data_IF_506568835490
#
_entry.id   IF_506568835490
#
_cell.length_a   1.000
_cell.length_b   1.000
_cell.length_c   1.000
_cell.angle_alpha   90.00
_cell.angle_beta   90.00
_cell.angle_gamma   90.00
#
_symmetry.space_group_name_H-M   'P 1'
#
loop_
_entity.id
_entity.type
_entity.pdbx_description
1 polymer ?
#
# COMPACT_ATOMS: atom_id res chain seq x y z
N UNK A 1 15.74 30.03 29.93
CA UNK A 1 15.32 31.77 29.82
C UNK A 1 15.18 31.11 28.64
N UNK A 2 13.48 32.43 28.06
CA UNK A 2 12.63 31.84 27.18
C UNK A 2 12.90 32.54 25.90
N UNK A 3 13.71 31.88 25.32
CA UNK A 3 13.63 31.61 23.27
C UNK A 3 12.25 31.46 23.49
N UNK A 4 11.27 32.41 22.89
CA UNK A 4 9.96 32.61 22.20
C UNK A 4 10.22 32.71 20.69
N UNK A 5 11.15 31.65 20.28
CA UNK A 5 11.58 31.89 18.82
C UNK A 5 10.54 31.58 18.11
N UNK A 6 10.27 32.11 16.86
CA UNK A 6 9.28 31.53 15.72
C UNK A 6 10.76 30.58 14.75
N UNK A 7 10.26 29.05 14.59
CA UNK A 7 10.85 28.16 13.95
C UNK A 7 9.80 28.19 12.70
N UNK A 8 10.72 28.40 11.92
CA UNK A 8 10.06 28.55 9.81
C UNK A 8 10.51 27.45 9.11
N UNK A 9 9.44 27.27 8.31
CA UNK A 9 8.94 26.10 7.22
C UNK A 9 8.87 26.73 5.98
N UNK A 10 9.25 26.26 4.54
CA UNK A 10 8.49 26.60 4.01
C UNK A 10 9.20 27.63 3.19
N UNK A 11 10.39 27.46 3.04
CA UNK A 11 11.41 28.70 2.93
C UNK A 11 10.97 29.84 3.59
N UNK A 12 10.67 30.04 5.37
CA UNK A 12 10.08 30.73 5.81
C UNK A 12 8.70 31.71 5.51
N UNK A 13 7.83 31.15 5.08
CA UNK A 13 6.36 31.32 4.47
C UNK A 13 5.54 30.85 6.01
N UNK A 14 6.23 29.79 6.55
CA UNK A 14 5.40 29.25 7.32
C UNK A 14 5.96 29.30 8.98
N UNK A 15 5.24 30.28 10.01
CA UNK A 15 5.98 30.04 11.12
C UNK A 15 5.48 29.50 11.88
N UNK A 16 6.55 28.63 13.74
CA UNK A 16 6.05 27.53 14.29
C UNK A 16 5.96 28.07 15.93
N UNK A 17 5.71 28.42 16.34
CA UNK A 17 6.29 28.56 18.08
C UNK A 17 6.95 27.56 18.40
N UNK A 18 7.94 27.88 18.51
CA UNK A 18 9.43 27.00 18.84
C UNK A 18 9.32 26.30 20.53
N UNK A 19 8.31 26.83 21.46
CA UNK A 19 8.01 26.51 22.95
C UNK A 19 7.08 25.82 22.72
N UNK A 20 6.48 25.50 21.77
CA UNK A 20 5.24 24.54 21.50
C UNK A 20 5.68 23.75 20.82
N UNK A 21 6.67 23.41 19.81
CA UNK A 21 6.82 21.88 19.46
C UNK A 21 7.96 21.78 20.03
N UNK A 22 9.13 22.04 20.89
CA UNK A 22 9.79 21.75 21.59
C UNK A 22 8.81 20.84 22.78
N UNK A 23 8.06 21.49 23.67
CA UNK A 23 7.10 21.01 24.23
C UNK A 23 6.58 19.42 24.37
N UNK A 24 5.59 19.72 22.66
CA UNK A 24 5.19 18.26 22.27
C UNK A 24 6.74 17.80 21.71
N UNK A 25 7.61 17.80 21.45
CA UNK A 25 8.55 16.82 20.75
C UNK A 25 8.44 17.05 19.06
N UNK A 26 7.85 17.87 18.62
CA UNK A 26 7.85 17.90 17.45
C UNK A 26 9.52 18.15 16.85
N UNK A 27 9.73 17.81 15.60
CA UNK A 27 11.11 18.17 14.93
C UNK A 27 10.69 18.42 13.14
N UNK A 28 10.69 19.51 12.32
CA UNK A 28 10.87 20.07 11.82
C UNK A 28 12.17 19.63 10.79
N UNK A 29 11.41 18.73 9.57
CA UNK A 29 12.47 17.87 9.20
C UNK A 29 12.65 18.90 7.65
N UNK A 30 14.04 18.48 6.39
CA UNK A 30 13.99 19.00 5.73
C UNK A 30 13.12 19.15 4.60
N UNK A 31 12.35 17.90 4.52
CA UNK A 31 11.06 18.49 3.47
C UNK A 31 9.65 18.94 3.67
N UNK A 32 10.63 19.35 4.69
CA UNK A 32 8.83 20.29 5.05
C UNK A 32 7.71 19.50 5.62
N UNK A 33 8.04 18.61 6.23
CA UNK A 33 7.17 17.60 7.16
C UNK A 33 7.40 18.23 8.65
N UNK A 34 6.91 17.97 9.91
CA UNK A 34 6.00 18.83 10.58
C UNK A 34 6.02 16.79 11.44
N UNK A 35 6.68 16.46 12.50
CA UNK A 35 6.47 14.79 12.60
C UNK A 35 7.07 14.97 14.28
N UNK A 36 6.29 13.79 14.87
CA UNK A 36 6.51 13.31 16.26
C UNK A 36 6.18 11.72 16.28
N UNK A 37 6.73 11.09 17.65
CA UNK A 37 6.68 9.61 17.92
C UNK A 37 5.35 9.03 17.10
N UNK A 38 3.64 9.97 17.44
CA UNK A 38 2.85 9.57 17.48
C UNK A 38 1.67 10.51 15.59
N UNK A 39 2.33 11.18 15.30
CA UNK A 39 1.50 12.61 13.96
C UNK A 39 2.74 12.67 13.31
N UNK A 40 2.62 13.21 12.63
CA UNK A 40 3.30 13.64 11.22
C UNK A 40 2.65 14.51 10.03
N UNK A 41 2.43 15.58 10.31
CA UNK A 41 1.43 16.78 9.23
C UNK A 41 2.93 17.24 8.23
N UNK A 42 1.93 17.81 6.94
CA UNK A 42 2.57 18.22 6.11
C UNK A 42 2.27 20.28 6.06
N UNK A 43 3.78 20.50 5.91
CA UNK A 43 4.07 21.72 6.06
C UNK A 43 4.49 22.60 4.79
N UNK A 44 4.31 22.66 3.93
CA UNK A 44 4.34 23.33 3.04
C UNK A 44 3.03 23.80 1.74
N UNK A 45 3.28 24.88 1.23
CA UNK A 45 2.72 25.58 0.32
C UNK A 45 1.13 25.92 0.76
N UNK A 46 -0.12 25.17 0.22
CA UNK A 46 -1.25 25.18 0.88
C UNK A 46 -1.71 24.72 2.18
N UNK A 47 -0.57 23.43 2.23
CA UNK A 47 -1.20 22.67 3.57
C UNK A 47 -0.49 23.83 4.88
N UNK A 48 -1.24 24.11 5.37
CA UNK A 48 -0.44 25.24 6.44
C UNK A 48 -1.28 24.60 8.03
N UNK A 49 -0.70 23.65 8.42
CA UNK A 49 -0.96 23.32 9.72
C UNK A 49 -0.99 24.69 10.87
N UNK A 50 -1.72 24.39 11.83
CA UNK A 50 -1.45 25.24 13.41
C UNK A 50 -1.99 24.53 14.27
N UNK A 51 -0.42 24.78 15.13
CA UNK A 51 -0.19 24.22 16.62
C UNK A 51 -1.34 24.72 17.57
N UNK A 52 -2.19 24.05 18.38
CA UNK A 52 -2.72 24.26 19.01
C UNK A 52 -2.12 24.25 20.46
N UNK A 53 -2.15 25.41 21.70
CA UNK A 53 -1.47 24.79 23.13
C UNK A 53 -1.44 24.06 23.74
N UNK A 54 -2.57 22.78 22.82
CA UNK A 54 -2.44 21.62 23.72
C UNK A 54 -1.60 20.79 23.00
N UNK A 55 -1.24 20.76 21.67
CA UNK A 55 -0.14 20.57 21.19
C UNK A 55 -1.05 19.35 19.81
N UNK A 56 -2.28 19.86 19.91
CA UNK A 56 -2.81 19.15 18.99
C UNK A 56 -2.73 20.27 17.58
N UNK A 57 -3.07 19.84 16.15
CA UNK A 57 -2.86 20.19 15.31
C UNK A 57 -4.35 20.58 14.41
N UNK A 58 -4.43 21.95 14.03
CA UNK A 58 -5.97 22.53 13.51
C UNK A 58 -5.57 22.50 12.30
N UNK A 59 -6.44 22.35 11.08
CA UNK A 59 -6.06 22.51 10.07
C UNK A 59 -5.15 21.41 9.26
N UNK A 60 -4.82 20.24 9.85
CA UNK A 60 -3.51 19.65 9.50
C UNK A 60 -4.16 18.74 8.37
N UNK A 61 -2.78 18.73 7.24
CA UNK A 61 -2.94 17.28 6.59
C UNK A 61 -1.92 16.30 6.66
N UNK A 62 -2.20 15.26 7.38
CA UNK A 62 -1.04 13.73 7.63
C UNK A 62 -1.00 13.73 6.36
N UNK A 63 0.75 12.80 6.91
CA UNK A 63 2.03 12.32 5.86
C UNK A 63 1.37 11.52 4.66
N UNK A 64 0.62 10.73 5.16
CA UNK A 64 0.14 9.24 4.56
C UNK A 64 -0.80 10.00 3.33
N UNK A 65 -1.21 11.20 3.85
CA UNK A 65 -2.41 11.52 2.56
C UNK A 65 -1.78 11.61 1.24
N UNK A 66 -3.12 10.98 0.24
CA UNK A 66 -2.55 11.07 -1.56
C UNK A 66 -2.23 12.65 -2.03
N UNK A 67 -1.40 13.21 -1.73
CA UNK A 67 -1.17 14.97 -2.23
C UNK A 67 -0.48 14.80 -3.79
N UNK A 68 0.10 13.39 -3.89
CA UNK A 68 1.17 13.70 -5.13
C UNK A 68 0.07 13.32 -6.56
N UNK A 69 0.55 14.16 -7.42
CA UNK A 69 -0.23 13.23 -8.88
C UNK A 69 0.21 11.71 -8.91
N UNK A 70 -0.71 10.85 -9.58
CA UNK A 70 -0.03 9.67 -9.86
C UNK A 70 0.69 9.72 -11.15
N UNK A 71 2.07 9.31 -10.91
CA UNK A 71 3.23 9.56 -11.84
C UNK A 71 3.45 7.75 -12.01
N UNK A 72 4.73 7.17 -13.12
CA UNK A 72 4.65 5.81 -13.86
C UNK A 72 4.68 4.97 -12.77
N UNK A 73 4.92 4.48 -11.58
CA UNK A 73 4.52 3.55 -10.74
C UNK A 73 2.91 3.64 -10.51
N UNK A 74 2.13 4.55 -10.02
CA UNK A 74 0.67 3.71 -10.00
C UNK A 74 0.13 3.22 -11.16
N UNK A 75 0.53 4.57 -12.72
CA UNK A 75 0.16 4.02 -14.07
C UNK A 75 0.26 2.23 -13.67
N UNK A 76 1.81 1.72 -13.39
CA UNK A 76 2.18 0.66 -13.64
C UNK A 76 1.39 -0.55 -13.29
N UNK A 77 1.23 0.30 -11.78
CA UNK A 77 0.25 -0.64 -10.75
C UNK A 77 -1.01 -0.95 -10.87
N UNK A 78 -1.82 0.23 -11.68
CA UNK A 78 -2.97 0.29 -11.98
C UNK A 78 -3.20 -0.99 -13.18
N UNK A 79 -2.47 -1.06 -14.35
CA UNK A 79 -2.46 -1.74 -15.31
C UNK A 79 -1.76 -3.26 -15.27
N UNK A 80 -1.37 -3.46 -13.97
CA UNK A 80 -0.88 -4.75 -13.34
C UNK A 80 -2.40 -5.37 -12.72
N UNK A 81 -3.37 -4.05 -11.78
CA UNK A 81 -4.07 -4.82 -10.64
C UNK A 81 -5.19 -5.06 -12.14
N UNK A 82 -5.14 -4.36 -13.00
CA UNK A 82 -6.55 -4.79 -14.22
C UNK A 82 -6.21 -6.02 -14.80
N UNK A 83 -4.79 -6.33 -15.28
CA UNK A 83 -3.97 -7.98 -15.87
C UNK A 83 -4.37 -8.90 -14.73
N UNK A 84 -4.20 -8.99 -13.34
CA UNK A 84 -4.61 -9.87 -11.89
C UNK A 84 -6.10 -10.14 -11.85
N UNK A 85 -6.98 -8.94 -12.44
CA UNK A 85 -8.45 -8.82 -12.10
C UNK A 85 -9.24 -9.96 -13.59
N UNK A 86 -8.45 -9.67 -14.86
CA UNK A 86 -9.01 -10.93 -15.72
C UNK A 86 -8.41 -12.06 -15.09
N UNK A 87 -6.92 -12.15 -15.14
CA UNK A 87 -6.72 -13.53 -14.68
C UNK A 87 -7.68 -14.11 -13.77
N UNK A 88 -7.93 -13.44 -12.66
CA UNK A 88 -8.76 -14.01 -11.89
C UNK A 88 -10.23 -14.42 -12.18
N UNK A 89 -10.75 -13.71 -12.80
CA UNK A 89 -12.05 -13.91 -13.43
C UNK A 89 -11.43 -15.83 -14.68
N UNK A 90 -10.29 -15.33 -15.07
CA UNK A 90 -10.06 -17.11 -16.21
C UNK A 90 -9.82 -18.15 -15.41
N UNK A 91 -9.20 -18.18 -13.75
CA UNK A 91 -9.16 -19.09 -13.12
C UNK A 91 -10.08 -19.49 -12.70
N UNK A 92 -11.37 -18.55 -12.35
CA UNK A 92 -12.57 -18.81 -12.10
C UNK A 92 -13.45 -19.40 -12.45
N UNK A 93 -13.25 -19.19 -14.45
CA UNK A 93 -13.62 -20.24 -15.53
C UNK A 93 -13.32 -21.33 -15.14
N UNK A 94 -11.83 -21.40 -15.73
CA UNK A 94 -11.24 -22.83 -15.65
C UNK A 94 -11.54 -23.24 -14.59
N UNK A 95 -11.46 -22.89 -12.93
CA UNK A 95 -11.82 -23.94 -12.18
C UNK A 95 -12.96 -24.69 -11.94
N UNK A 96 -14.16 -24.08 -12.42
CA UNK A 96 -15.66 -24.52 -13.02
C UNK A 96 -15.52 -25.07 -14.00
N UNK A 97 -15.10 -24.95 -15.00
CA UNK A 97 -15.01 -26.03 -16.44
C UNK A 97 -14.00 -27.51 -15.44
N UNK A 98 -12.97 -27.45 -14.44
CA UNK A 98 -12.56 -28.34 -13.93
C UNK A 98 -12.67 -28.88 -12.86
N UNK A 99 -13.74 -28.37 -12.46
CA UNK A 99 -14.88 -28.70 -11.18
C UNK A 99 -15.93 -29.76 -11.75
N UNK A 100 -16.43 -29.48 -12.97
CA UNK A 100 -17.28 -30.56 -13.53
C UNK A 100 -16.39 -32.03 -13.84
N UNK A 101 -16.63 -32.90 -13.08
CA UNK A 101 -16.52 -34.42 -13.45
C UNK A 101 -16.18 -35.15 -14.58
N UNK A 102 -16.33 -34.70 -15.95
CA UNK A 102 -16.79 -35.41 -17.28
C UNK A 102 -15.78 -36.70 -17.12
N UNK A 103 -15.04 -37.33 -16.35
CA UNK A 103 -14.05 -38.16 -16.07
C UNK A 103 -14.22 -39.03 -14.93
N UNK A 104 -14.19 -40.47 -15.51
CA UNK A 104 -14.61 -41.57 -14.31
C UNK A 104 -13.60 -41.45 -13.29
N UNK A 105 -14.02 -41.63 -12.24
CA UNK A 105 -13.40 -41.53 -10.65
C UNK A 105 -12.25 -42.66 -10.52
N UNK A 106 -11.85 -43.55 -11.52
CA UNK A 106 -11.34 -44.38 -11.69
C UNK A 106 -9.81 -44.42 -11.50
N UNK A 107 -8.87 -43.37 -11.54
CA UNK A 107 -7.92 -43.37 -11.48
C UNK A 107 -7.41 -42.41 -10.39
N UNK A 108 -6.57 -43.04 -9.25
CA UNK A 108 -6.08 -42.13 -8.17
C UNK A 108 -5.88 -40.78 -8.26
N UNK A 109 -5.84 -39.87 -8.92
CA UNK A 109 -6.18 -38.60 -8.59
C UNK A 109 -7.66 -38.23 -7.78
N UNK A 110 -6.94 -37.77 -6.58
CA UNK A 110 -8.02 -37.53 -5.53
C UNK A 110 -8.58 -36.43 -6.25
N UNK A 111 -9.79 -35.67 -6.87
CA UNK A 111 -10.57 -34.72 -6.84
C UNK A 111 -9.91 -33.33 -6.29
N UNK A 112 -9.74 -33.61 -5.16
CA UNK A 112 -8.85 -32.15 -4.46
C UNK A 112 -7.41 -31.56 -4.97
N UNK A 113 -6.66 -32.64 -5.81
CA UNK A 113 -5.45 -32.35 -6.37
C UNK A 113 -5.46 -31.19 -7.54
N UNK A 114 -6.69 -31.54 -8.55
CA UNK A 114 -7.19 -30.86 -9.63
C UNK A 114 -7.24 -29.69 -9.58
N UNK A 115 -7.95 -29.16 -8.27
CA UNK A 115 -8.36 -28.01 -8.01
C UNK A 115 -7.74 -27.37 -7.48
N UNK A 116 -6.56 -27.55 -6.88
CA UNK A 116 -5.60 -26.82 -5.80
C UNK A 116 -4.68 -26.08 -6.54
N UNK A 117 -4.89 -26.23 -8.21
CA UNK A 117 -3.35 -25.27 -8.83
C UNK A 117 -4.41 -23.81 -9.22
N UNK A 118 -5.61 -24.40 -9.32
CA UNK A 118 -6.65 -23.12 -9.57
C UNK A 118 -6.56 -22.31 -7.88
N UNK A 119 -6.65 -22.85 -6.80
CA UNK A 119 -7.08 -22.47 -5.54
C UNK A 119 -5.66 -21.25 -5.52
N UNK A 120 -4.44 -21.70 -5.74
CA UNK A 120 -3.05 -20.90 -5.91
C UNK A 120 -3.40 -20.17 -7.21
N UNK A 121 -3.51 -19.95 -7.74
CA UNK A 121 -3.94 -19.06 -9.19
C UNK A 121 -4.73 -17.59 -8.99
N UNK A 122 -6.03 -18.45 -8.19
CA UNK A 122 -7.30 -17.45 -7.65
C UNK A 122 -6.10 -16.71 -6.32
N UNK A 123 -5.13 -17.35 -4.88
CA UNK A 123 -4.81 -16.45 -4.41
C UNK A 123 -3.43 -15.59 -4.93
N UNK A 124 -2.75 -16.19 -5.84
CA UNK A 124 -1.87 -15.03 -6.33
C UNK A 124 -1.88 -14.06 -7.24
N UNK A 125 -3.64 -14.31 -8.17
CA UNK A 125 -4.45 -12.57 -9.28
C UNK A 125 -4.81 -11.81 -7.78
N UNK A 126 -5.66 -12.72 -6.44
CA UNK A 126 -5.86 -11.64 -5.56
C UNK A 126 -4.92 -11.04 -4.65
N UNK A 127 -3.68 -11.45 -4.36
CA UNK A 127 -2.64 -10.30 -3.43
C UNK A 127 -2.12 -9.81 -4.66
N UNK A 128 -1.88 -10.22 -6.12
CA UNK A 128 -1.18 -9.24 -6.74
C UNK A 128 -2.41 -7.89 -7.52
N UNK A 129 -3.24 -8.36 -7.32
CA UNK A 129 -4.47 -7.53 -7.54
C UNK A 129 -4.27 -6.30 -6.62
N UNK A 130 -4.55 -6.52 -5.42
CA UNK A 130 -3.98 -5.64 -3.94
C UNK A 130 -2.66 -5.24 -4.24
N UNK A 131 -1.81 -6.21 -4.47
CA UNK A 131 -0.38 -5.41 -4.71
C UNK A 131 -0.83 -3.78 -5.92
N UNK A 132 -1.29 -4.25 -6.84
CA UNK A 132 -1.01 -3.34 -7.76
C UNK A 132 -1.81 -2.12 -7.49
N UNK A 133 -2.98 -2.18 -7.12
CA UNK A 133 -3.69 -0.49 -6.49
C UNK A 133 -3.07 -0.62 -4.86
N UNK A 134 -2.42 -0.90 -4.05
CA UNK A 134 -1.61 -0.10 -2.91
C UNK A 134 -0.26 0.36 -3.35
N UNK A 135 0.19 0.12 -5.32
CA UNK A 135 1.09 0.99 -5.35
C UNK A 135 1.09 2.23 -6.07
N UNK A 136 -0.55 2.36 -5.99
CA UNK A 136 -0.86 3.78 -6.34
C UNK A 136 -0.79 4.63 -5.56
N UNK A 137 -1.26 4.51 -3.69
CA UNK A 137 -0.94 4.77 -2.68
C UNK A 137 0.14 5.39 -2.56
N UNK A 138 1.43 4.19 -3.15
CA UNK A 138 2.92 4.34 -2.79
C UNK A 138 3.06 5.50 -3.32
N UNK A 139 2.78 5.89 -4.64
CA UNK A 139 3.11 6.68 -5.03
C UNK A 139 2.16 8.07 -5.07
N UNK A 140 1.37 8.20 -4.55
CA UNK A 140 0.43 9.77 -4.52
C UNK A 140 0.82 10.21 -2.81
N UNK A 141 1.79 9.13 -1.71
CA UNK A 141 1.55 9.89 -0.57
C UNK A 141 2.97 10.43 -0.78
N UNK A 142 3.26 11.38 0.23
CA UNK A 142 4.39 11.97 0.29
C UNK A 142 5.63 11.87 1.12
N UNK A 143 5.25 11.05 2.25
CA UNK A 143 6.16 10.17 3.08
C UNK A 143 5.50 8.55 2.92
N UNK A 144 6.67 7.61 2.80
CA UNK A 144 6.79 6.01 3.08
C UNK A 144 5.85 5.81 4.12
N UNK A 145 4.45 5.73 4.56
CA UNK A 145 4.18 4.88 5.83
C UNK A 145 3.83 3.72 5.46
N UNK A 146 2.18 3.21 5.96
CA UNK A 146 1.18 2.27 5.96
C UNK A 146 1.33 1.69 4.91
N UNK A 147 0.89 2.35 3.40
CA UNK A 147 0.60 2.36 2.08
C UNK A 147 1.58 1.18 1.46
N UNK A 148 3.08 1.79 1.95
CA UNK A 148 4.15 0.59 1.61
C UNK A 148 4.36 -0.50 1.98
N UNK A 149 4.16 -0.50 3.54
CA UNK A 149 3.99 -1.53 4.09
C UNK A 149 3.18 -2.55 3.28
N UNK A 150 2.18 -2.39 2.90
CA UNK A 150 0.88 -3.00 2.65
C UNK A 150 1.29 -3.85 1.22
N UNK A 151 1.93 -3.03 0.09
CA UNK A 151 2.61 -2.98 -0.65
C UNK A 151 3.45 -4.11 -1.08
N UNK A 152 4.55 -3.97 0.02
CA UNK A 152 5.48 -4.58 -0.08
C UNK A 152 5.09 -6.07 0.33
N UNK A 153 4.11 -6.71 1.52
CA UNK A 153 3.72 -7.95 2.12
C UNK A 153 2.66 -8.25 0.48
N UNK A 154 2.21 -7.52 0.02
CA UNK A 154 1.48 -8.42 -0.94
C UNK A 154 2.41 -8.61 -2.47
N UNK A 155 2.93 -7.91 -2.75
CA UNK A 155 3.87 -7.94 -3.73
C UNK A 155 4.76 -9.09 -2.99
N UNK A 156 5.59 -9.30 -1.66
CA UNK A 156 6.55 -10.43 -1.42
C UNK A 156 5.89 -11.93 -1.59
N UNK A 157 4.11 -11.84 -1.23
CA UNK A 157 2.92 -12.87 -0.81
C UNK A 157 3.16 -13.49 -2.32
N UNK A 158 3.02 -12.67 -3.53
CA UNK A 158 2.64 -12.90 -4.43
C UNK A 158 3.67 -13.91 -5.46
N UNK A 159 4.90 -13.86 -4.83
CA UNK A 159 6.02 -14.77 -5.22
C UNK A 159 5.92 -16.35 -5.04
N UNK A 160 5.44 -16.57 -3.59
CA UNK A 160 5.15 -17.67 -2.97
C UNK A 160 3.80 -18.82 -3.71
N UNK A 161 3.04 -17.48 -3.88
CA UNK A 161 1.90 -18.10 -4.48
C UNK A 161 1.83 -18.25 -5.83
N UNK A 162 3.04 -17.79 -6.61
CA UNK A 162 3.02 -18.54 -8.11
C UNK A 162 3.70 -19.59 -7.89
N UNK A 163 5.22 -19.33 -6.87
CA UNK A 163 5.60 -20.81 -6.94
C UNK A 163 5.10 -22.06 -6.43
N UNK A 164 3.70 -21.92 -5.73
CA UNK A 164 2.87 -23.09 -5.16
C UNK A 164 1.77 -23.30 -6.35
N UNK A 165 1.57 -22.74 -7.06
CA UNK A 165 1.04 -22.60 -8.68
C UNK A 165 2.03 -23.43 -9.16
N UNK A 166 2.59 -23.11 -9.55
CA UNK A 166 3.41 -23.99 -10.77
C UNK A 166 3.90 -26.17 -9.94
N UNK A 167 4.31 -25.21 -8.54
CA UNK A 167 4.13 -26.87 -8.13
C UNK A 167 3.25 -27.59 -7.84
N UNK A 168 2.36 -27.33 -7.76
CA UNK A 168 1.08 -27.95 -7.53
C UNK A 168 0.37 -28.22 -8.95
N UNK A 169 0.94 -27.41 -10.32
CA UNK A 169 0.64 -27.88 -11.56
C UNK A 169 1.65 -29.22 -12.20
N UNK A 170 2.89 -28.95 -12.26
CA UNK A 170 3.75 -30.26 -12.11
C UNK A 170 3.71 -31.41 -11.01
N UNK A 171 3.15 -31.21 -9.84
CA UNK A 171 3.23 -32.27 -9.05
C UNK A 171 2.04 -33.39 -9.53
N UNK A 172 0.30 -32.60 -10.46
CA UNK A 172 -0.42 -33.30 -10.38
C UNK A 172 -0.48 -33.39 -12.37
N UNK A 173 0.59 -33.30 -12.96
CA UNK A 173 1.06 -33.59 -13.80
C UNK A 173 1.46 -35.26 -14.12
#
# INVERSE_FOLDING_TARGET
MADGGWLYSDGGRQRFNATTLKQYGYVIYPNNTISNHSSCVLAFGGYIPTVIGNGSWYNSTGCDTPVRPIRTRGIVGIVAAIIFGVLLVLSLVALNKHGKSFLPAEKRFRLVGRRWPWYWCIITASVGMISGFTAVDVDRVWVLGTAAIFHFIFYLVTLPACLSAIWEMTRNW
#
